data_IF_914528565862
#
_entry.id   IF_914528565862
#
_cell.length_a   1.000
_cell.length_b   1.000
_cell.length_c   1.000
_cell.angle_alpha   90.00
_cell.angle_beta   90.00
_cell.angle_gamma   90.00
#
_symmetry.space_group_name_H-M   'P 1'
#
loop_
_entity.id
_entity.type
_entity.pdbx_description
1 polymer ?
#
# COMPACT_ATOMS: atom_id res chain seq x y z
N UNK A 1 12.27 -32.83 11.83
CA UNK A 1 12.37 -33.52 12.56
C UNK A 1 13.61 -32.78 13.50
N UNK A 2 13.62 -31.68 14.45
CA UNK A 2 13.05 -31.25 15.07
C UNK A 2 12.92 -29.58 15.21
N UNK A 3 11.72 -28.88 14.73
CA UNK A 3 10.86 -28.32 15.83
C UNK A 3 11.82 -27.34 16.97
N UNK A 4 12.00 -25.77 16.50
CA UNK A 4 10.83 -25.50 17.81
C UNK A 4 10.63 -23.81 17.69
N UNK A 5 9.46 -23.62 17.39
CA UNK A 5 8.53 -22.22 18.13
C UNK A 5 9.80 -21.48 18.98
N UNK A 6 10.39 -20.14 18.54
CA UNK A 6 11.23 -19.29 19.11
C UNK A 6 9.99 -18.57 18.98
N UNK A 7 8.83 -18.81 20.13
CA UNK A 7 8.42 -17.74 20.95
C UNK A 7 9.15 -16.95 21.65
N UNK A 8 9.78 -15.95 21.40
CA UNK A 8 10.15 -14.98 22.57
C UNK A 8 9.25 -14.13 22.63
N UNK A 9 8.87 -14.79 24.13
CA UNK A 9 8.27 -13.46 24.80
C UNK A 9 9.44 -12.51 25.50
N UNK A 10 9.77 -11.64 24.39
CA UNK A 10 10.67 -10.40 24.75
C UNK A 10 9.68 -9.60 25.19
N UNK A 11 9.30 -9.22 26.54
CA UNK A 11 9.18 -8.00 26.46
C UNK A 11 9.43 -6.53 26.03
N UNK A 12 8.66 -6.43 24.70
CA UNK A 12 9.32 -5.21 24.12
C UNK A 12 8.80 -3.93 24.81
N UNK A 13 9.75 -3.33 25.20
CA UNK A 13 9.61 -2.03 25.77
C UNK A 13 9.78 -1.38 24.58
N UNK A 14 8.23 -0.59 23.63
CA UNK A 14 8.98 -0.06 22.16
C UNK A 14 9.33 1.57 22.99
N UNK A 15 10.16 1.71 22.36
CA UNK A 15 10.34 3.05 22.38
C UNK A 15 9.96 3.86 21.13
N UNK A 16 8.86 4.99 20.79
CA UNK A 16 8.49 5.47 19.37
C UNK A 16 9.54 6.53 19.33
N UNK A 17 10.50 6.92 18.41
CA UNK A 17 11.27 7.59 18.08
C UNK A 17 10.91 8.82 17.14
N UNK A 18 10.27 8.56 16.48
CA UNK A 18 9.45 9.44 15.47
C UNK A 18 8.12 8.95 14.55
N UNK A 19 7.10 9.53 14.21
CA UNK A 19 6.62 9.84 13.42
C UNK A 19 6.81 9.31 11.94
N UNK A 20 6.89 8.66 11.29
CA UNK A 20 8.03 8.30 10.21
C UNK A 20 7.37 9.46 8.68
N UNK A 21 5.99 9.41 8.48
CA UNK A 21 5.13 9.59 7.48
C UNK A 21 4.12 10.36 7.76
N UNK A 22 3.93 11.67 7.40
CA UNK A 22 1.87 11.68 8.22
C UNK A 22 1.00 12.03 6.91
N UNK A 23 1.19 11.11 6.17
CA UNK A 23 0.83 11.45 4.43
C UNK A 23 0.13 9.87 4.02
N UNK A 24 0.12 8.68 4.86
CA UNK A 24 0.14 7.44 4.56
C UNK A 24 -1.05 7.35 5.06
N UNK A 25 -2.06 6.32 4.75
CA UNK A 25 -3.21 5.80 5.48
C UNK A 25 -3.12 4.97 6.60
N UNK A 26 -1.92 5.02 7.10
CA UNK A 26 -1.74 3.70 7.96
C UNK A 26 -0.92 4.83 9.21
N UNK A 27 -0.85 4.97 10.25
CA UNK A 27 0.32 5.42 11.48
C UNK A 27 2.03 4.11 10.93
N UNK A 28 2.69 5.11 11.04
CA UNK A 28 3.97 4.47 10.69
C UNK A 28 4.81 4.75 11.35
N UNK A 29 5.42 3.78 12.29
CA UNK A 29 6.25 4.02 13.71
C UNK A 29 8.09 3.46 13.45
N UNK A 30 8.68 4.00 13.46
CA UNK A 30 9.82 3.57 13.34
C UNK A 30 10.06 3.06 15.22
N UNK A 31 10.64 2.13 15.16
CA UNK A 31 11.19 0.58 16.10
C UNK A 31 12.14 0.40 16.56
N UNK A 32 12.86 0.53 17.79
CA UNK A 32 14.01 0.43 18.08
C UNK A 32 14.25 -1.57 19.09
N UNK A 33 14.36 -1.93 18.77
CA UNK A 33 13.57 -3.62 19.59
C UNK A 33 15.12 -3.65 19.85
N UNK A 34 15.35 -3.48 21.56
CA UNK A 34 16.73 -4.33 22.20
C UNK A 34 16.25 -5.40 22.83
N UNK A 35 17.93 -6.07 22.63
CA UNK A 35 17.62 -7.58 22.97
C UNK A 35 19.17 -7.71 23.81
N UNK A 36 19.26 -8.76 24.07
CA UNK A 36 20.81 -9.55 24.43
C UNK A 36 20.67 -10.59 23.65
N UNK A 37 21.95 -10.15 23.00
CA UNK A 37 22.74 -12.09 22.60
C UNK A 37 22.93 -12.86 23.38
N UNK A 38 23.02 -14.63 22.63
CA UNK A 38 23.64 -15.64 23.55
C UNK A 38 25.13 -15.14 24.54
N UNK A 39 25.52 -14.32 24.02
CA UNK A 39 26.94 -14.40 24.63
C UNK A 39 26.62 -12.57 25.72
N UNK A 40 25.51 -12.57 26.58
CA UNK A 40 25.02 -11.20 26.72
C UNK A 40 25.76 -9.96 26.30
N UNK A 41 25.76 -9.71 25.03
CA UNK A 41 25.87 -8.29 24.30
C UNK A 41 24.42 -7.85 24.15
N UNK A 42 24.56 -6.38 24.80
CA UNK A 42 22.99 -6.09 23.95
C UNK A 42 23.27 -6.02 22.07
N UNK A 43 21.62 -6.10 22.30
CA UNK A 43 21.77 -6.07 20.33
C UNK A 43 20.22 -5.17 20.15
N UNK A 44 20.68 -4.47 19.36
CA UNK A 44 19.30 -3.56 18.47
C UNK A 44 18.98 -3.98 17.58
N UNK A 45 17.72 -3.93 17.37
CA UNK A 45 17.55 -4.27 16.14
C UNK A 45 16.68 -3.33 15.26
N UNK A 46 16.75 -2.49 14.64
CA UNK A 46 15.73 -1.41 14.07
C UNK A 46 14.96 -1.66 13.19
N UNK A 47 13.64 -1.42 12.98
CA UNK A 47 12.11 -2.03 12.26
C UNK A 47 11.53 -0.74 12.27
N UNK A 48 10.49 -0.63 10.83
CA UNK A 48 9.52 0.14 10.83
C UNK A 48 8.02 -1.07 11.18
N UNK A 49 7.15 -0.75 12.28
CA UNK A 49 6.02 -0.90 12.27
C UNK A 49 4.65 -0.17 11.19
N UNK A 50 4.13 -0.67 10.68
CA UNK A 50 3.41 -0.41 10.17
C UNK A 50 1.89 -0.55 10.51
N UNK A 51 1.37 -0.09 11.23
CA UNK A 51 -0.01 -0.17 12.10
C UNK A 51 -1.80 0.36 10.67
N UNK A 52 -2.38 -1.18 10.75
CA UNK A 52 -3.81 -0.49 9.86
C UNK A 52 -4.69 -0.39 10.95
N UNK A 53 -4.94 0.93 11.24
CA UNK A 53 -5.75 1.15 12.28
C UNK A 53 -6.83 2.16 11.88
N UNK A 54 -8.03 2.13 12.02
CA UNK A 54 -9.00 2.99 11.65
C UNK A 54 -9.42 4.05 12.14
N UNK A 55 -8.66 4.46 13.45
CA UNK A 55 -8.95 5.23 14.53
C UNK A 55 -8.04 6.83 13.93
N UNK A 56 -6.90 6.11 13.06
CA UNK A 56 -5.65 6.78 12.61
C UNK A 56 -5.04 6.99 11.00
N UNK A 57 -4.64 7.43 10.93
CA UNK A 57 -4.45 8.25 9.46
C UNK A 57 -5.39 9.27 8.77
N UNK A 58 -4.43 10.69 8.42
CA UNK A 58 -4.72 11.50 8.01
C UNK A 58 -6.02 11.55 6.67
N UNK A 59 -5.01 10.45 5.64
CA UNK A 59 -5.29 10.32 4.20
C UNK A 59 -6.58 9.75 3.98
N UNK A 60 -6.85 8.89 5.39
CA UNK A 60 -7.83 7.49 5.63
C UNK A 60 -9.29 7.80 5.85
N UNK A 61 -8.99 9.00 6.59
CA UNK A 61 -10.33 9.78 7.18
C UNK A 61 -10.37 11.23 6.09
N UNK A 62 -9.84 11.33 5.87
CA UNK A 62 -10.33 12.66 4.37
C UNK A 62 -11.25 12.23 3.66
N UNK A 63 -12.37 12.69 3.66
CA UNK A 63 -13.92 12.54 3.04
C UNK A 63 -13.94 13.81 2.09
N UNK A 64 -14.59 13.35 1.19
CA UNK A 64 -14.56 14.31 -0.27
C UNK A 64 -13.86 15.79 0.54
N UNK A 65 -12.34 15.63 0.67
CA UNK A 65 -11.73 16.76 1.01
C UNK A 65 -11.62 17.50 2.49
N UNK A 66 -12.64 17.02 3.21
CA UNK A 66 -13.10 17.50 4.55
C UNK A 66 -12.19 16.23 5.25
N UNK A 67 -11.37 16.57 6.49
CA UNK A 67 -10.88 15.32 7.60
C UNK A 67 -12.09 15.35 8.42
N UNK A 68 -12.85 13.71 8.44
CA UNK A 68 -12.96 12.67 9.02
C UNK A 68 -12.69 12.53 10.90
N UNK A 69 -12.34 13.41 11.81
CA UNK A 69 -11.93 12.63 13.05
C UNK A 69 -12.37 11.81 13.87
N UNK A 70 -11.64 11.14 14.46
CA UNK A 70 -12.08 10.10 15.05
C UNK A 70 -12.73 10.06 16.44
N UNK A 71 -13.84 9.80 16.80
CA UNK A 71 -14.17 10.65 18.32
C UNK A 71 -14.70 10.11 19.13
N UNK A 72 -14.94 10.32 20.61
CA UNK A 72 -15.66 9.14 21.36
C UNK A 72 -17.20 8.48 20.98
N UNK A 73 -17.48 9.54 20.07
CA UNK A 73 -19.45 9.40 19.98
C UNK A 73 -19.05 8.31 18.81
N UNK A 74 -18.10 8.36 17.56
CA UNK A 74 -17.85 7.55 16.83
C UNK A 74 -17.47 5.89 16.86
N UNK A 75 -16.51 6.02 18.33
CA UNK A 75 -16.25 4.49 18.58
C UNK A 75 -17.39 4.36 19.36
N UNK A 76 -18.20 4.62 20.29
CA UNK A 76 -19.72 4.51 20.92
C UNK A 76 -20.84 3.94 19.83
N UNK A 77 -20.75 4.62 18.90
CA UNK A 77 -21.30 3.98 17.75
C UNK A 77 -21.19 2.87 16.85
N UNK A 78 -19.58 2.57 16.80
CA UNK A 78 -19.28 1.51 15.90
C UNK A 78 -19.34 0.53 16.80
N UNK A 79 -18.50 0.45 18.42
CA UNK A 79 -19.25 -0.37 19.29
C UNK A 79 -20.59 -0.53 19.49
N UNK A 80 -21.92 -0.44 18.95
CA UNK A 80 -22.78 -0.49 19.29
C UNK A 80 -23.20 -1.04 18.04
N UNK A 81 -23.17 -0.83 16.76
CA UNK A 81 -22.89 -1.22 15.64
C UNK A 81 -22.86 -2.84 15.46
N UNK A 82 -21.63 -3.29 15.85
CA UNK A 82 -20.64 -4.59 16.40
C UNK A 82 -21.54 -4.70 17.01
N UNK A 83 -22.23 -4.25 18.39
CA UNK A 83 -23.22 -5.00 19.28
C UNK A 83 -24.17 -5.78 18.98
N UNK A 84 -24.77 -5.16 17.91
CA UNK A 84 -26.30 -5.38 17.14
C UNK A 84 -26.16 -6.36 16.20
N UNK A 85 -24.90 -6.64 15.80
CA UNK A 85 -24.71 -8.19 14.96
C UNK A 85 -24.56 -7.36 13.12
N UNK A 86 -24.56 -6.05 12.94
CA UNK A 86 -24.78 -4.86 11.85
C UNK A 86 -23.36 -5.64 11.32
N UNK A 87 -22.18 -5.59 11.39
CA UNK A 87 -21.12 -5.59 11.24
C UNK A 87 -20.93 -6.38 9.93
N UNK A 88 -21.28 -7.45 10.07
CA UNK A 88 -21.31 -9.09 8.84
C UNK A 88 -22.47 -8.57 7.25
N UNK A 89 -23.58 -7.92 7.83
CA UNK A 89 -24.83 -7.76 6.74
C UNK A 89 -23.85 -6.74 6.05
N UNK A 90 -23.71 -5.75 6.66
CA UNK A 90 -22.98 -4.65 6.11
C UNK A 90 -22.26 -4.26 5.34
N UNK A 91 -20.54 -5.61 6.00
CA UNK A 91 -19.25 -5.45 5.06
C UNK A 91 -20.36 -6.39 3.70
N UNK A 92 -21.05 -7.56 3.77
CA UNK A 92 -21.15 -7.85 2.67
C UNK A 92 -22.64 -7.30 1.44
N UNK A 93 -23.09 -6.45 2.35
CA UNK A 93 -23.46 -5.26 1.20
C UNK A 93 -22.39 -4.40 0.49
N UNK A 94 -21.47 -4.05 0.80
CA UNK A 94 -20.29 -3.19 0.39
C UNK A 94 -19.55 -4.31 -0.56
N UNK A 95 -19.21 -6.06 -0.16
CA UNK A 95 -18.76 -6.35 -1.11
C UNK A 95 -19.50 -6.91 -2.75
N UNK A 96 -20.93 -6.76 -2.32
CA UNK A 96 -22.02 -6.94 -3.23
C UNK A 96 -21.96 -5.78 -3.77
N UNK A 97 -21.70 -4.15 -3.50
CA UNK A 97 -21.84 -2.84 -4.19
C UNK A 97 -20.72 -2.95 -5.15
N UNK A 98 -19.18 -3.50 -4.61
CA UNK A 98 -18.31 -3.35 -5.51
C UNK A 98 -18.00 -4.17 -6.69
N UNK A 99 -19.00 -5.26 -6.37
CA UNK A 99 -18.99 -5.95 -7.92
C UNK A 99 -20.16 -5.58 -8.99
N UNK A 100 -20.90 -4.69 -8.30
CA UNK A 100 -22.37 -3.63 -9.09
C UNK A 100 -21.23 -2.87 -9.55
N UNK A 101 -20.47 -1.91 -8.89
CA UNK A 101 -20.87 -0.66 -9.25
C UNK A 101 -19.49 -0.11 -10.16
N UNK A 102 -18.73 -1.47 -10.25
CA UNK A 102 -17.19 -1.72 -10.95
C UNK A 102 -16.83 -0.15 -10.74
N UNK A 103 -16.93 0.38 -9.79
CA UNK A 103 -16.10 1.66 -9.11
C UNK A 103 -14.99 1.12 -7.92
N UNK A 104 -13.96 1.47 -8.31
CA UNK A 104 -12.95 1.09 -6.88
C UNK A 104 -12.74 2.84 -6.15
N UNK A 105 -13.69 3.30 -5.63
CA UNK A 105 -13.62 4.72 -4.56
C UNK A 105 -13.32 3.61 -3.18
N UNK A 106 -12.41 4.37 -2.38
CA UNK A 106 -12.61 4.37 -1.16
C UNK A 106 -14.33 4.44 -0.71
N UNK A 107 -14.75 3.01 -0.05
CA UNK A 107 -15.93 2.61 0.25
C UNK A 107 -16.50 3.99 1.29
N UNK A 108 -15.45 4.88 2.30
CA UNK A 108 -16.49 5.89 2.84
C UNK A 108 -16.79 6.79 2.21
N UNK A 109 -16.12 6.76 1.11
CA UNK A 109 -16.93 7.95 -0.36
C UNK A 109 -17.92 7.96 -0.48
N UNK A 110 -18.65 6.54 -0.56
CA UNK A 110 -19.75 6.20 -1.14
C UNK A 110 -21.18 6.44 -0.07
N UNK A 111 -20.70 6.41 1.12
CA UNK A 111 -21.54 6.40 1.99
C UNK A 111 -22.27 7.46 1.94
N UNK A 112 -23.46 7.43 2.37
CA UNK A 112 -24.85 8.55 2.81
C UNK A 112 -24.64 9.03 4.57
N UNK A 113 -24.59 10.59 4.14
CA UNK A 113 -23.89 11.31 5.03
C UNK A 113 -25.00 11.77 6.37
N UNK A 114 -26.21 11.45 5.52
CA UNK A 114 -27.72 11.45 5.84
C UNK A 114 -28.40 10.61 7.11
N UNK A 115 -27.65 9.42 6.66
CA UNK A 115 -28.17 7.79 7.66
C UNK A 115 -28.03 8.50 8.90
N UNK A 116 -28.59 7.97 9.50
CA UNK A 116 -28.87 7.46 11.23
C UNK A 116 -27.52 7.07 11.51
N UNK A 117 -27.38 5.95 10.66
CA UNK A 117 -25.69 5.24 11.04
C UNK A 117 -24.50 5.28 10.54
N UNK A 118 -24.78 6.56 9.70
CA UNK A 118 -23.35 7.50 8.87
C UNK A 118 -22.08 6.94 9.78
N UNK A 119 -22.10 7.59 10.96
CA UNK A 119 -20.79 7.43 12.12
C UNK A 119 -20.51 5.98 12.27
N UNK A 120 -21.33 5.31 12.33
CA UNK A 120 -21.17 4.17 12.83
C UNK A 120 -20.87 3.20 11.64
N UNK A 121 -21.25 3.38 10.38
CA UNK A 121 -20.88 2.69 8.80
C UNK A 121 -19.73 3.47 8.30
N UNK A 122 -19.33 4.50 8.83
CA UNK A 122 -17.83 5.05 8.42
C UNK A 122 -17.14 4.44 8.83
N UNK A 123 -17.21 4.18 10.12
CA UNK A 123 -16.33 3.50 10.71
C UNK A 123 -16.01 2.61 10.58
N UNK A 124 -16.65 1.35 9.95
CA UNK A 124 -16.90 0.06 9.80
C UNK A 124 -16.33 -0.23 8.07
N UNK A 125 -16.69 1.12 7.35
CA UNK A 125 -15.91 1.08 6.34
C UNK A 125 -14.42 1.16 6.28
N UNK A 126 -13.99 2.07 7.29
CA UNK A 126 -12.34 2.81 7.36
C UNK A 126 -11.89 1.62 8.14
N UNK A 127 -12.79 0.01 8.52
CA UNK A 127 -12.32 -1.29 9.30
C UNK A 127 -11.55 -1.81 7.91
N UNK A 128 -12.85 -2.08 6.69
CA UNK A 128 -12.51 -2.55 5.96
C UNK A 128 -11.58 -2.64 4.75
N UNK A 129 -11.09 -1.13 5.23
CA UNK A 129 -10.05 -0.86 4.05
C UNK A 129 -8.38 -1.02 4.65
N UNK A 130 -8.60 -0.60 5.92
CA UNK A 130 -7.80 -1.09 6.66
C UNK A 130 -6.98 -2.88 6.58
N UNK A 131 -7.91 -3.52 6.80
CA UNK A 131 -8.28 -5.05 6.51
C UNK A 131 -7.55 -5.57 5.06
N UNK A 132 -8.18 -4.30 4.05
CA UNK A 132 -7.80 -4.65 2.75
C UNK A 132 -6.10 -4.81 2.37
N UNK A 133 -5.89 -3.04 3.08
CA UNK A 133 -4.90 -2.90 2.82
C UNK A 133 -3.78 -3.70 3.36
N UNK A 134 -4.21 -4.23 4.64
CA UNK A 134 -3.33 -5.03 5.57
C UNK A 134 -2.99 -6.38 4.52
N UNK A 135 -4.22 -7.16 4.09
CA UNK A 135 -3.99 -7.85 3.19
C UNK A 135 -3.35 -7.95 1.71
N UNK A 136 -3.44 -6.49 1.00
CA UNK A 136 -2.83 -6.44 0.07
C UNK A 136 -1.09 -6.09 -0.03
N UNK A 137 -0.76 -5.52 1.21
CA UNK A 137 0.40 -5.55 1.44
C UNK A 137 1.24 -6.30 1.77
N UNK A 138 0.85 -7.54 2.75
CA UNK A 138 1.69 -8.27 2.80
C UNK A 138 1.45 -9.60 1.32
N UNK A 139 0.35 -9.64 1.04
CA UNK A 139 0.34 -10.40 -0.35
C UNK A 139 1.21 -10.12 -1.41
N UNK A 140 1.62 -8.36 -1.59
CA UNK A 140 2.57 -8.20 -2.16
C UNK A 140 4.31 -8.36 -1.80
N UNK A 141 4.15 -8.20 -0.75
CA UNK A 141 5.82 -9.11 -0.06
C UNK A 141 5.84 -10.27 0.08
N UNK A 142 4.83 -11.39 -0.18
CA UNK A 142 5.08 -12.38 -0.30
C UNK A 142 5.00 -12.62 -1.94
N UNK A 143 4.56 -12.49 -2.59
CA UNK A 143 4.40 -12.30 -4.03
C UNK A 143 6.16 -11.62 -4.58
N UNK A 144 6.42 -10.66 -3.46
CA UNK A 144 7.89 -10.03 -4.28
C UNK A 144 9.15 -10.71 -3.43
N UNK A 145 8.92 -11.94 -3.11
CA UNK A 145 10.27 -12.77 -2.04
C UNK A 145 10.92 -12.35 -2.51
N UNK A 146 11.13 -12.26 -4.06
CA UNK A 146 12.67 -12.41 -4.51
C UNK A 146 13.52 -10.93 -4.51
N UNK A 147 12.60 -9.73 -4.60
CA UNK A 147 12.76 -8.49 -4.56
C UNK A 147 13.18 -8.06 -2.56
N UNK A 148 12.91 -8.62 -1.58
CA UNK A 148 12.75 -8.56 -0.17
C UNK A 148 14.59 -8.12 -0.05
N UNK A 149 14.46 -6.66 0.49
CA UNK A 149 16.44 -6.16 1.41
C UNK A 149 16.89 -6.38 0.02
N UNK A 150 16.26 -6.06 -1.16
CA UNK A 150 17.10 -5.55 -2.58
C UNK A 150 16.40 -4.16 -3.14
N UNK A 151 15.37 -4.01 -3.67
CA UNK A 151 14.61 -3.38 -4.06
C UNK A 151 13.13 -2.74 -3.16
N UNK A 152 12.84 -3.70 -2.50
CA UNK A 152 11.39 -3.47 -1.35
C UNK A 152 12.20 -3.60 -0.15
N UNK A 153 11.91 -3.50 0.98
CA UNK A 153 12.30 -3.50 2.29
C UNK A 153 11.78 -5.84 2.87
N UNK A 154 12.48 -5.79 3.67
CA UNK A 154 11.84 -7.09 4.47
C UNK A 154 10.98 -7.10 5.15
N UNK A 155 10.04 -7.76 4.69
CA UNK A 155 9.02 -8.16 5.94
C UNK A 155 9.75 -9.21 7.16
N UNK A 156 9.72 -8.67 8.51
CA UNK A 156 10.05 -9.31 9.16
C UNK A 156 9.02 -10.64 10.05
N UNK A 157 7.61 -9.71 10.22
CA UNK A 157 6.63 -10.69 10.99
C UNK A 157 4.87 -9.48 10.59
N UNK A 158 3.66 -10.78 10.28
CA UNK A 158 2.77 -9.97 10.99
C UNK A 158 2.45 -9.22 12.74
N UNK A 159 2.05 -7.95 12.90
CA UNK A 159 1.51 -7.74 13.72
C UNK A 159 -0.33 -7.71 14.46
N UNK A 160 0.17 -8.25 15.35
CA UNK A 160 -1.54 -7.71 15.90
C UNK A 160 -1.51 -7.18 17.33
N UNK A 161 -2.05 -6.25 17.21
CA UNK A 161 -2.41 -5.49 18.52
C UNK A 161 -3.56 -5.55 19.21
N UNK A 162 -3.92 -6.31 20.42
CA UNK A 162 -4.94 -6.56 21.06
C UNK A 162 -5.10 -4.97 22.00
N UNK A 163 -6.68 -4.65 21.61
CA UNK A 163 -6.86 -3.49 22.38
C UNK A 163 -7.07 -3.86 23.70
N UNK A 164 -7.29 -3.04 24.86
CA UNK A 164 -6.92 -3.45 25.90
C UNK A 164 -8.80 -2.90 26.59
N UNK A 165 -9.28 -3.39 27.65
CA UNK A 165 -10.43 -3.67 28.05
C UNK A 165 -10.66 -2.12 28.39
N UNK A 166 -10.00 -1.34 29.04
CA UNK A 166 -10.05 0.40 28.81
C UNK A 166 -10.58 0.70 27.38
N UNK A 167 -10.34 0.06 26.21
CA UNK A 167 -11.09 1.20 24.76
C UNK A 167 -11.80 0.42 24.61
N UNK A 168 -11.72 -1.20 24.63
CA UNK A 168 -12.98 -1.72 24.18
C UNK A 168 -13.75 -2.91 25.16
N UNK A 169 -15.16 -2.55 25.63
CA UNK A 169 -16.27 -3.05 25.77
C UNK A 169 -15.66 -4.50 26.28
N UNK A 170 -16.13 -5.01 27.12
CA UNK A 170 -15.34 -6.64 27.52
C UNK A 170 -16.21 -7.59 26.82
N UNK A 171 -17.59 -7.29 26.67
CA UNK A 171 -18.92 -8.41 26.10
C UNK A 171 -18.32 -8.08 24.69
N UNK A 172 -17.56 -6.99 24.10
CA UNK A 172 -17.43 -7.37 22.73
C UNK A 172 -16.24 -8.35 22.29
N UNK A 173 -15.09 -7.89 23.70
CA UNK A 173 -14.05 -8.91 23.28
C UNK A 173 -14.30 -10.10 23.82
N UNK A 174 -15.17 -11.39 24.54
CA UNK A 174 -15.11 -12.12 24.58
C UNK A 174 -15.77 -13.22 23.84
N UNK A 175 -16.32 -12.37 22.65
CA UNK A 175 -16.68 -13.30 21.59
C UNK A 175 -15.37 -13.66 20.48
N UNK A 176 -14.92 -14.26 19.77
CA UNK A 176 -14.49 -14.06 18.71
C UNK A 176 -14.89 -13.56 17.52
N UNK A 177 -16.30 -13.65 17.39
CA UNK A 177 -16.65 -12.85 16.05
C UNK A 177 -16.95 -11.83 16.26
N UNK A 178 -17.02 -10.85 17.02
CA UNK A 178 -17.17 -9.49 17.69
C UNK A 178 -15.73 -9.36 17.81
N UNK A 179 -14.83 -9.62 18.56
CA UNK A 179 -13.39 -9.53 18.96
C UNK A 179 -12.56 -8.98 17.76
N UNK A 180 -12.59 -9.76 16.33
CA UNK A 180 -11.95 -9.53 15.31
C UNK A 180 -11.72 -7.96 15.09
N UNK A 181 -13.64 -7.26 15.28
CA UNK A 181 -13.40 -6.20 14.60
C UNK A 181 -12.53 -4.95 15.34
N UNK A 182 -12.06 -5.15 16.47
CA UNK A 182 -11.06 -4.36 17.24
C UNK A 182 -9.77 -5.47 17.45
N UNK A 183 -9.08 -5.82 16.29
CA UNK A 183 -7.70 -6.37 16.20
C UNK A 183 -7.54 -5.28 15.33
N UNK A 184 -6.20 -4.53 15.90
CA UNK A 184 -5.30 -3.91 15.05
C UNK A 184 -4.27 -4.75 14.41
N UNK A 185 -4.33 -4.82 13.02
CA UNK A 185 -3.48 -5.77 11.83
C UNK A 185 -2.00 -4.83 12.30
N UNK A 186 -0.99 -5.30 11.52
CA UNK A 186 0.62 -4.34 11.61
C UNK A 186 1.40 -5.29 10.60
N UNK A 187 2.43 -4.74 10.17
CA UNK A 187 3.18 -5.10 9.79
C UNK A 187 5.02 -4.42 9.78
N UNK A 188 5.86 -5.92 10.52
CA UNK A 188 7.25 -4.82 10.75
C UNK A 188 7.77 -5.41 9.42
N UNK A 189 8.79 -4.50 9.51
CA UNK A 189 9.45 -3.90 7.87
C UNK A 189 10.77 -3.33 8.39
N UNK A 190 12.14 -4.25 7.53
CA UNK A 190 13.48 -3.77 7.47
C UNK A 190 12.93 -1.99 7.34
N UNK A 191 13.82 -1.32 8.38
CA UNK A 191 14.13 0.18 8.12
C UNK A 191 14.87 0.28 7.15
N UNK A 192 15.13 1.26 6.80
CA UNK A 192 15.93 1.59 5.38
C UNK A 192 16.49 3.65 5.97
N UNK A 193 17.20 3.36 6.35
CA UNK A 193 18.12 4.68 7.12
C UNK A 193 18.35 5.62 6.09
N UNK A 194 17.55 6.49 5.47
CA UNK A 194 17.89 7.37 5.06
C UNK A 194 16.91 8.81 4.50
N UNK A 195 16.93 8.74 3.04
CA UNK A 195 15.44 9.82 2.96
C UNK A 195 14.57 9.05 1.59
N UNK A 196 13.24 10.04 1.45
CA UNK A 196 12.74 10.01 0.43
C UNK A 196 13.35 10.39 -0.75
N UNK A 197 13.06 9.57 -2.05
CA UNK A 197 13.52 9.60 -3.17
C UNK A 197 12.84 11.61 -3.56
N UNK A 198 11.43 11.91 -3.10
CA UNK A 198 10.87 13.44 -3.37
C UNK A 198 12.11 14.30 -2.44
N UNK A 199 13.07 13.93 -1.78
CA UNK A 199 13.64 14.75 -0.84
C UNK A 199 15.05 14.71 -1.58
N UNK A 200 15.60 14.22 -2.76
CA UNK A 200 17.13 14.04 -3.02
C UNK A 200 17.19 15.02 -3.66
N UNK A 201 16.49 16.42 -4.12
CA UNK A 201 17.10 17.63 -4.34
C UNK A 201 17.94 18.52 -2.87
N UNK A 202 17.50 18.30 -1.62
CA UNK A 202 17.05 19.05 -0.79
C UNK A 202 17.62 18.49 0.24
N UNK A 203 17.83 17.18 0.60
CA UNK A 203 18.34 16.25 1.80
C UNK A 203 19.87 16.26 1.45
N UNK A 204 20.34 16.31 2.95
CA UNK A 204 22.20 16.65 3.18
C UNK A 204 22.33 14.78 3.42
N UNK A 205 21.41 14.16 2.90
CA UNK A 205 22.33 12.43 2.88
C UNK A 205 22.08 12.53 1.59
N UNK A 206 21.85 13.00 0.33
CA UNK A 206 22.02 12.79 -1.05
C UNK A 206 23.27 13.20 -1.26
N UNK A 207 23.44 12.57 -2.32
CA UNK A 207 25.11 12.54 -3.42
C UNK A 207 25.44 14.33 -3.41
N UNK A 208 26.24 15.31 -3.09
CA UNK A 208 25.98 16.24 -3.78
C UNK A 208 26.17 16.30 -5.29
N UNK A 209 27.02 15.50 -5.95
CA UNK A 209 27.34 15.34 -7.48
C UNK A 209 25.54 14.96 -8.03
N UNK A 210 25.25 16.10 -9.40
CA UNK A 210 23.81 15.91 -9.91
C UNK A 210 24.14 14.57 -10.67
N UNK A 211 25.23 13.96 -11.05
CA UNK A 211 25.27 12.88 -12.30
C UNK A 211 24.60 11.51 -11.72
N UNK A 212 24.96 11.16 -10.16
CA UNK A 212 24.64 10.65 -9.59
C UNK A 212 23.27 10.17 -8.72
N UNK A 213 22.24 11.69 -9.22
CA UNK A 213 21.36 11.49 -8.53
C UNK A 213 20.46 11.09 -9.88
N UNK A 214 20.91 10.50 -11.38
CA UNK A 214 20.43 9.90 -12.84
C UNK A 214 20.31 8.12 -12.27
N UNK A 215 21.78 7.66 -11.73
CA UNK A 215 21.44 6.20 -11.23
C UNK A 215 20.55 5.94 -10.23
N UNK A 216 20.51 7.24 -8.88
CA UNK A 216 19.42 6.71 -7.88
C UNK A 216 17.90 6.56 -8.62
N UNK A 217 17.42 7.36 -9.38
CA UNK A 217 16.28 7.24 -10.02
C UNK A 217 16.03 6.74 -10.88
N UNK A 218 17.08 5.99 -11.76
CA UNK A 218 16.82 5.14 -13.05
C UNK A 218 16.77 4.17 -12.38
N UNK A 219 17.39 3.45 -11.20
CA UNK A 219 17.38 2.33 -10.30
C UNK A 219 16.17 2.25 -9.41
N UNK A 220 15.00 3.39 -9.52
CA UNK A 220 13.75 3.25 -8.81
C UNK A 220 12.77 3.31 -9.69
N UNK A 221 13.00 3.46 -11.10
CA UNK A 221 12.11 3.18 -12.23
C UNK A 221 12.31 1.98 -12.73
N UNK A 222 13.57 1.37 -12.27
CA UNK A 222 13.67 -0.05 -13.29
C UNK A 222 13.23 -1.17 -12.03
N UNK A 223 13.39 -0.49 -10.69
CA UNK A 223 12.66 -1.04 -9.67
C UNK A 223 11.07 -1.46 -9.98
N UNK A 224 10.63 -0.40 -9.90
CA UNK A 224 9.12 -0.65 -9.94
C UNK A 224 8.66 -1.47 -11.24
N UNK A 225 9.22 -1.10 -12.31
CA UNK A 225 9.22 -1.96 -13.46
C UNK A 225 9.47 -3.51 -13.34
N UNK A 226 10.40 -4.34 -12.71
CA UNK A 226 10.36 -5.33 -11.78
C UNK A 226 9.16 -5.94 -11.16
N UNK A 227 8.55 -4.97 -10.56
CA UNK A 227 7.44 -5.24 -9.33
C UNK A 227 6.13 -5.55 -10.40
N UNK A 228 6.15 -4.91 -11.51
CA UNK A 228 5.26 -4.76 -12.68
C UNK A 228 5.28 -6.18 -13.35
N UNK A 229 6.44 -6.41 -13.73
CA UNK A 229 6.55 -7.59 -14.59
C UNK A 229 6.43 -8.88 -13.60
N UNK A 230 6.52 -9.11 -12.11
CA UNK A 230 5.63 -9.66 -11.12
C UNK A 230 4.27 -9.76 -10.82
N UNK A 231 3.57 -9.21 -11.94
CA UNK A 231 1.94 -8.77 -11.92
C UNK A 231 1.82 -8.09 -10.55
N UNK A 232 2.33 -7.34 -10.35
CA UNK A 232 1.74 -6.12 -8.89
C UNK A 232 1.96 -5.05 -9.54
N UNK A 233 1.02 -4.58 -9.98
CA UNK A 233 0.33 -2.84 -10.29
C UNK A 233 0.52 -1.66 -9.26
N UNK A 234 1.78 -0.85 -8.60
CA UNK A 234 1.51 0.01 -7.50
C UNK A 234 0.73 0.88 -7.90
N UNK A 235 -0.44 1.26 -7.74
CA UNK A 235 -1.41 1.99 -7.50
C UNK A 235 -0.87 3.76 -6.89
N UNK A 236 -0.40 3.50 -5.95
CA UNK A 236 0.45 4.40 -5.64
C UNK A 236 1.99 4.76 -5.57
N UNK A 237 1.99 4.43 -7.32
CA UNK A 237 3.56 4.58 -7.13
C UNK A 237 3.81 6.42 -7.40
N UNK A 238 5.16 6.58 -6.39
CA UNK A 238 5.76 7.93 -6.40
C UNK A 238 6.62 8.27 -5.96
N UNK A 239 7.84 8.64 -6.19
CA UNK A 239 8.58 9.92 -5.65
C UNK A 239 8.89 9.80 -4.02
N UNK A 240 7.78 10.10 -3.08
CA UNK A 240 7.68 9.75 -1.77
C UNK A 240 7.48 8.20 -1.34
N UNK A 241 6.81 7.14 -1.77
CA UNK A 241 6.73 5.99 -1.70
C UNK A 241 8.24 5.53 -2.63
N UNK A 242 9.34 6.24 -2.23
CA UNK A 242 10.64 5.07 -2.28
C UNK A 242 11.25 6.00 -1.04
N UNK A 243 11.92 4.81 -0.78
CA UNK A 243 13.43 5.66 0.40
C UNK A 243 14.84 4.71 -0.01
N UNK A 244 15.58 6.05 -0.11
CA UNK A 244 16.93 5.65 -0.83
C UNK A 244 18.06 5.56 0.82
N UNK A 245 18.67 4.45 0.55
CA UNK A 245 19.14 4.08 1.88
C UNK A 245 20.50 5.06 1.50
N UNK A 246 20.36 5.90 2.33
CA UNK A 246 21.73 7.20 2.98
C UNK A 246 23.30 6.42 2.21
N UNK A 247 23.73 5.46 2.63
CA UNK A 247 25.21 4.94 2.53
C UNK A 247 24.67 4.13 1.25
N UNK A 248 24.21 3.46 0.99
CA UNK A 248 24.67 2.56 -0.40
C UNK A 248 23.91 3.33 -1.62
N UNK A 249 23.14 4.47 -1.27
CA UNK A 249 22.75 5.29 -2.38
C UNK A 249 20.97 4.18 -2.54
N UNK A 250 21.05 2.99 -2.46
CA UNK A 250 19.93 2.46 -3.50
C UNK A 250 18.81 2.52 -3.02
N UNK A 251 17.97 2.59 -3.68
CA UNK A 251 16.24 3.08 -3.42
C UNK A 251 15.42 1.70 -3.36
N UNK A 252 14.49 1.94 -2.14
CA UNK A 252 13.57 0.93 -1.94
C UNK A 252 12.20 1.36 -2.29
N UNK A 253 11.98 0.44 -3.31
CA UNK A 253 9.96 0.94 -3.16
C UNK A 253 8.88 0.56 -1.96
N UNK A 254 8.20 1.24 -1.31
CA UNK A 254 7.85 1.33 -0.08
C UNK A 254 6.08 1.03 -0.31
N UNK A 255 5.31 0.85 0.78
CA UNK A 255 3.89 1.04 0.70
C UNK A 255 2.97 0.39 -0.28
N UNK A 256 2.86 -1.09 -0.45
CA UNK A 256 1.75 -1.83 -1.52
C UNK A 256 0.45 -2.03 -0.52
N UNK A 257 0.08 -0.99 0.05
CA UNK A 257 -1.08 -1.46 0.87
C UNK A 257 -2.42 -0.42 -0.51
N UNK A 258 -1.83 0.01 -1.50
CA UNK A 258 -2.28 0.12 -2.69
C UNK A 258 -2.02 -0.33 -4.24
N UNK A 259 -2.27 -1.57 -3.99
CA UNK A 259 -1.88 -2.61 -5.27
C UNK A 259 -2.34 -3.53 -5.63
N UNK A 260 -2.61 -3.72 -6.68
CA UNK A 260 -3.47 -4.73 -7.30
C UNK A 260 -2.60 -5.80 -7.76
N UNK A 261 -2.96 -6.98 -8.14
CA UNK A 261 -2.60 -8.24 -8.68
C UNK A 261 -3.22 -8.51 -9.53
N UNK A 262 -2.15 -8.53 -10.92
CA UNK A 262 -2.75 -9.42 -12.15
C UNK A 262 -3.76 -10.17 -12.05
N UNK A 263 -3.52 -11.57 -11.83
CA UNK A 263 -4.60 -12.60 -11.51
C UNK A 263 -6.06 -12.52 -11.10
N UNK A 264 -5.94 -11.37 -9.60
CA UNK A 264 -7.04 -10.73 -9.38
C UNK A 264 -7.57 -9.82 -9.92
N UNK A 265 -7.26 -9.06 -11.07
CA UNK A 265 -7.70 -7.88 -11.68
C UNK A 265 -8.62 -8.61 -12.64
N UNK A 266 -7.57 -9.94 -13.42
CA UNK A 266 -8.44 -10.83 -14.58
C UNK A 266 -8.93 -11.83 -14.12
N UNK A 267 -9.06 -12.04 -12.81
CA UNK A 267 -10.64 -12.79 -12.14
C UNK A 267 -12.20 -11.54 -12.13
N UNK A 268 -11.57 -10.42 -11.05
CA UNK A 268 -12.68 -9.63 -11.42
C UNK A 268 -13.23 -9.06 -12.37
N UNK A 269 -12.60 -9.07 -13.86
CA UNK A 269 -12.67 -8.48 -15.05
C UNK A 269 -13.81 -9.30 -15.45
N UNK A 270 -13.26 -10.93 -15.29
CA UNK A 270 -13.98 -11.88 -15.82
C UNK A 270 -15.57 -11.79 -15.16
N UNK A 271 -15.62 -11.85 -13.85
CA UNK A 271 -16.45 -11.73 -13.10
C UNK A 271 -17.53 -10.89 -13.38
N UNK A 272 -17.20 -9.62 -13.59
CA UNK A 272 -17.96 -8.04 -13.49
C UNK A 272 -18.24 -8.17 -15.54
N UNK A 273 -17.95 -9.17 -16.43
CA UNK A 273 -18.15 -9.16 -17.37
C UNK A 273 -17.67 -7.95 -18.46
N UNK A 274 -16.71 -7.95 -17.88
CA UNK A 274 -15.46 -6.55 -18.14
C UNK A 274 -14.64 -7.27 -19.53
N UNK A 275 -14.15 -8.58 -18.90
CA UNK A 275 -13.25 -9.78 -20.12
C UNK A 275 -14.52 -10.89 -20.72
N UNK A 276 -14.71 -10.60 -21.74
CA UNK A 276 -15.29 -11.88 -22.73
C UNK A 276 -14.66 -13.15 -22.73
N UNK A 277 -14.76 -14.52 -22.81
CA UNK A 277 -14.20 -15.62 -23.27
C UNK A 277 -13.02 -15.12 -24.21
N UNK A 278 -13.14 -14.37 -25.16
CA UNK A 278 -12.46 -14.21 -25.64
C UNK A 278 -10.98 -13.46 -26.18
N UNK A 279 -11.46 -12.53 -25.12
CA UNK A 279 -10.31 -11.29 -24.22
C UNK A 279 -9.22 -12.13 -23.17
N UNK A 280 -7.74 -11.41 -23.91
CA UNK A 280 -6.66 -11.93 -23.21
C UNK A 280 -6.58 -10.69 -22.17
N UNK A 281 -6.92 -11.46 -20.83
CA UNK A 281 -6.45 -11.09 -19.76
C UNK A 281 -5.01 -10.37 -19.31
N UNK A 282 -4.00 -11.09 -20.17
CA UNK A 282 -2.73 -10.57 -19.73
C UNK A 282 -2.52 -9.66 -20.85
N UNK A 283 -3.34 -8.92 -22.15
CA UNK A 283 -2.74 -7.67 -22.82
C UNK A 283 -3.86 -6.74 -21.81
N UNK A 284 -4.98 -7.24 -21.33
CA UNK A 284 -5.58 -5.85 -20.45
C UNK A 284 -4.71 -5.23 -19.51
N UNK A 285 -4.03 -6.57 -18.50
CA UNK A 285 -3.31 -6.22 -17.87
C UNK A 285 -2.05 -5.35 -17.86
N UNK A 286 -1.35 -5.55 -19.37
CA UNK A 286 -0.02 -4.98 -19.43
C UNK A 286 -0.90 -3.36 -20.13
N UNK A 287 -1.86 -3.13 -20.45
CA UNK A 287 -2.52 -2.24 -20.56
C UNK A 287 -2.80 -1.30 -20.03
N UNK A 288 -3.27 -1.74 -18.78
CA UNK A 288 -3.15 -0.99 -17.07
C UNK A 288 -2.01 -0.62 -16.99
N UNK A 289 -0.69 -1.56 -16.83
CA UNK A 289 0.42 -0.72 -16.51
C UNK A 289 1.10 0.24 -17.34
N UNK A 290 0.35 -0.04 -18.45
CA UNK A 290 0.98 1.40 -19.74
C UNK A 290 0.31 2.73 -19.31
N UNK A 291 -1.34 2.10 -19.10
CA UNK A 291 -2.16 3.85 -18.58
C UNK A 291 -1.57 3.67 -16.92
N UNK A 292 -0.93 3.28 -16.24
CA UNK A 292 -0.69 3.55 -14.51
C UNK A 292 0.40 4.66 -14.92
N UNK A 293 1.30 3.39 -15.43
CA UNK A 293 2.74 4.11 -16.05
C UNK A 293 3.51 4.32 -14.91
N UNK A 294 3.46 3.96 -14.10
CA UNK A 294 4.80 4.01 -12.51
C UNK A 294 5.93 4.02 -12.74
N UNK A 295 6.45 3.92 -13.93
CA UNK A 295 7.88 4.27 -14.18
C UNK A 295 7.75 5.76 -14.55
N UNK A 296 7.00 6.39 -15.29
CA UNK A 296 6.92 7.76 -15.56
C UNK A 296 6.41 8.19 -14.12
N UNK A 297 5.53 7.94 -13.70
CA UNK A 297 5.00 8.72 -12.08
C UNK A 297 6.28 8.65 -11.17
N UNK A 298 7.30 7.68 -10.51
CA UNK A 298 8.33 7.99 -10.15
C UNK A 298 9.94 8.70 -11.35
N UNK A 299 10.04 8.73 -12.39
CA UNK A 299 11.20 9.13 -13.21
C UNK A 299 10.64 10.20 -13.30
N UNK A 300 9.11 10.74 -14.09
CA UNK A 300 9.24 11.91 -14.60
C UNK A 300 9.00 12.97 -13.83
N UNK A 301 8.18 12.68 -12.94
CA UNK A 301 8.22 13.64 -11.51
C UNK A 301 9.35 13.61 -10.69
N UNK A 302 10.75 13.04 -11.00
CA UNK A 302 11.79 13.89 -10.50
C UNK A 302 12.86 14.34 -11.56
N UNK A 303 12.56 13.77 -12.59
CA UNK A 303 13.43 14.74 -13.53
C UNK A 303 12.56 16.10 -13.91
N UNK A 304 11.46 16.34 -13.30
CA UNK A 304 10.48 17.63 -13.48
C UNK A 304 10.72 18.30 -12.36
N UNK A 305 10.96 17.51 -11.40
CA UNK A 305 11.29 18.40 -9.76
C UNK A 305 12.73 18.87 -9.87
N UNK A 306 13.70 17.67 -10.52
CA UNK A 306 15.19 18.74 -10.26
C UNK A 306 15.60 19.46 -11.59
N UNK A 307 14.99 19.38 -12.88
CA UNK A 307 14.91 20.35 -13.51
C UNK A 307 14.41 21.88 -13.02
N UNK A 308 13.38 21.74 -12.45
CA UNK A 308 12.49 23.48 -12.11
C UNK A 308 13.56 23.65 -11.11
N UNK A 309 14.68 22.59 -9.44
CA UNK A 309 14.41 23.25 -8.40
C UNK A 309 16.12 23.18 -8.26
N UNK A 310 16.70 22.54 -9.40
CA UNK A 310 18.50 22.60 -9.51
C UNK A 310 18.78 23.00 -10.97
N UNK A 311 18.18 23.12 -11.73
CA UNK A 311 18.44 23.20 -13.55
C UNK A 311 18.95 21.70 -14.16
N UNK A 312 18.57 20.73 -13.50
CA UNK A 312 19.43 19.64 -13.93
C UNK A 312 18.48 18.68 -14.92
N UNK A 313 18.89 18.62 -16.33
CA UNK A 313 18.44 18.08 -17.21
C UNK A 313 19.04 16.34 -16.95
N UNK A 314 17.31 15.79 -16.49
CA UNK A 314 18.06 13.65 -16.53
C UNK A 314 17.75 13.37 -17.61
N UNK A 315 18.39 12.32 -18.64
CA UNK A 315 18.21 11.39 -19.36
C UNK A 315 17.73 10.18 -18.76
N UNK A 316 16.33 9.90 -18.09
CA UNK A 316 15.66 8.86 -17.85
C UNK A 316 15.35 7.73 -18.96
N UNK A 317 15.84 6.65 -18.84
CA UNK A 317 15.21 5.73 -19.98
C UNK A 317 14.45 4.97 -18.88
N UNK A 318 13.55 4.70 -20.22
CA UNK A 318 11.95 4.37 -19.81
C UNK A 318 11.72 2.87 -20.42
N UNK A 319 11.35 1.87 -19.59
CA UNK A 319 10.85 0.50 -20.63
C UNK A 319 9.61 0.89 -21.53
N UNK A 320 9.89 0.44 -22.93
CA UNK A 320 9.32 0.29 -23.57
C UNK A 320 7.87 -0.34 -23.88
N UNK A 321 7.00 -0.12 -22.82
CA UNK A 321 5.57 -0.89 -22.19
C UNK A 321 4.71 -1.00 -23.55
N UNK A 322 4.53 0.41 -24.72
CA UNK A 322 4.01 0.15 -25.37
C UNK A 322 5.01 -0.87 -26.13
N UNK A 323 6.08 -1.28 -26.74
CA UNK A 323 6.34 -2.24 -26.94
C UNK A 323 6.00 -3.52 -26.67
N UNK A 324 6.51 -3.78 -25.37
CA UNK A 324 5.90 -5.15 -24.67
C UNK A 324 4.25 -5.50 -25.09
N UNK A 325 3.47 -4.40 -25.10
CA UNK A 325 2.13 -4.47 -25.26
C UNK A 325 1.83 -4.69 -26.37
N UNK A 326 2.36 -4.09 -27.58
CA UNK A 326 2.62 -4.61 -28.87
C UNK A 326 2.91 -5.66 -29.41
N UNK A 327 4.18 -6.20 -28.90
CA UNK A 327 4.71 -7.78 -29.06
C UNK A 327 4.03 -8.75 -28.22
N UNK A 328 3.03 -8.35 -27.05
CA UNK A 328 2.10 -9.31 -26.47
C UNK A 328 0.95 -9.59 -27.90
N UNK A 329 0.39 -8.08 -28.00
CA UNK A 329 -0.78 -8.51 -29.23
C UNK A 329 -0.12 -9.19 -30.48
N UNK A 330 0.42 -9.13 -30.66
CA UNK A 330 1.27 -9.65 -32.13
C UNK A 330 1.43 -11.22 -31.72
N UNK A 331 2.23 -11.82 -30.65
CA UNK A 331 2.41 -13.00 -30.53
C UNK A 331 0.51 -13.92 -30.05
N UNK A 332 -0.46 -13.00 -29.86
CA UNK A 332 -1.31 -13.45 -29.76
C UNK A 332 -2.28 -13.60 -30.72
N UNK A 333 -1.89 -13.00 -31.66
CA UNK A 333 -2.64 -13.23 -32.51
C UNK A 333 -3.69 -12.34 -33.16
N UNK A 334 -3.65 -10.96 -31.93
CA UNK A 334 -4.64 -9.62 -31.73
C UNK A 334 -3.82 -8.65 -32.33
N UNK A 335 -4.62 -8.75 -34.12
CA UNK A 335 -4.42 -7.34 -34.85
C UNK A 335 -4.36 -6.44 -34.39
N UNK A 336 -3.32 -5.28 -34.41
CA UNK A 336 -3.36 -3.88 -34.32
C UNK A 336 -3.96 -3.00 -35.02
N UNK A 337 -5.10 -2.24 -34.34
CA UNK A 337 -6.10 -1.64 -35.52
C UNK A 337 -5.52 -0.28 -34.81
N UNK A 338 -4.40 0.85 -35.54
CA UNK A 338 -4.27 2.14 -35.25
C UNK A 338 -5.30 2.86 -35.62
N UNK A 339 -6.64 2.59 -36.21
CA UNK A 339 -7.39 3.43 -36.34
C UNK A 339 -8.42 3.29 -34.97
N UNK A 340 -8.35 2.09 -34.17
CA UNK A 340 -9.04 1.97 -32.60
C UNK A 340 -8.38 2.97 -31.80
N UNK A 341 -9.30 3.92 -32.02
CA UNK A 341 -9.46 4.46 -30.42
C UNK A 341 -10.36 3.81 -29.34
N UNK A 342 -9.51 2.84 -28.74
CA UNK A 342 -9.70 2.32 -27.98
C UNK A 342 -8.78 3.02 -26.43
N UNK A 343 -8.98 4.44 -26.83
CA UNK A 343 -9.75 5.43 -25.59
C UNK A 343 -10.52 4.89 -24.86
N UNK A 344 -11.31 4.40 -24.25
CA UNK A 344 -12.21 3.60 -23.79
C UNK A 344 -12.14 5.12 -22.75
N UNK A 345 -12.56 6.06 -23.08
CA UNK A 345 -13.51 7.19 -22.20
C UNK A 345 -13.22 6.85 -20.51
N UNK A 346 -11.71 6.94 -20.21
CA UNK A 346 -11.68 7.42 -18.31
C UNK A 346 -13.16 8.08 -18.48
N UNK A 347 -14.59 7.68 -17.85
CA UNK A 347 -15.04 8.30 -16.96
C UNK A 347 -14.25 8.72 -15.61
N UNK A 348 -14.33 10.10 -15.66
CA UNK A 348 -13.66 10.87 -14.40
C UNK A 348 -14.74 11.33 -13.96
N UNK A 349 -15.31 10.77 -12.95
CA UNK A 349 -16.39 11.73 -12.70
C UNK A 349 -16.70 10.47 -10.89
#
# INVERSE_FOLDING_TARGET
>A
MADSDMFVKTVITPEIHDLAHSVTTSPVLNFVLFGTTESGSRSYFQAVLKLYDRRFGVGLRDYRYTHVPHTAEREAAYQSFVRQGKMGPFLRGLDERDKEDHIVMPVCQTLDNTDPEYSAKFEAALWRECEDNFNRETEAYERLKDLQGRTIPRMYAHVRVMLQASDVPQDLLNSPETARYFEVKGVLLQFIPGYTLSHLPTSPLAPPEPEKWQAIIQAAVDAVHEIGRRGVLHRSAAPHNVVVNSRTQTPYIVDFANCDFKDRMIKLWKEIGRLDDDDDGEIEYWENVVTQNNEQAIGGLMAARLQRAKGVKLDIKYPDCDRILRDLKRSRGVEFDPDSDSVWKILHF
#
